data_IF_144712711093
#
_entry.id   IF_144712711093
#
_cell.length_a   1.000
_cell.length_b   1.000
_cell.length_c   1.000
_cell.angle_alpha   90.00
_cell.angle_beta   90.00
_cell.angle_gamma   90.00
#
_symmetry.space_group_name_H-M   'P 1'
#
loop_
_entity.id
_entity.type
_entity.pdbx_description
1 polymer ?
#
# COMPACT_ATOMS: atom_id res chain seq x y z
N UNK A 1 -37.55 -37.40 7.14
CA UNK A 1 -37.17 -36.45 6.70
C UNK A 1 -36.00 -37.40 5.43
N UNK A 2 -35.98 -36.72 3.86
CA UNK A 2 -34.90 -36.63 3.27
C UNK A 2 -34.23 -36.69 2.87
N UNK A 3 -32.83 -37.10 2.32
CA UNK A 3 -31.58 -36.58 2.02
C UNK A 3 -31.10 -35.13 1.74
N UNK A 4 -31.82 -34.51 0.48
CA UNK A 4 -31.97 -33.28 0.27
C UNK A 4 -32.37 -32.57 1.16
N UNK A 5 -33.66 -32.99 1.81
CA UNK A 5 -33.72 -31.85 2.64
C UNK A 5 -32.92 -31.29 4.01
N UNK A 6 -32.12 -32.62 4.62
CA UNK A 6 -31.17 -32.55 5.33
C UNK A 6 -29.71 -31.84 4.69
N UNK A 7 -29.54 -31.65 3.95
CA UNK A 7 -28.33 -31.26 2.81
C UNK A 7 -28.60 -29.49 2.72
N UNK A 8 -30.26 -29.52 2.48
CA UNK A 8 -30.73 -27.96 2.43
C UNK A 8 -30.60 -27.50 3.75
N UNK A 9 -30.82 -27.86 4.53
CA UNK A 9 -30.98 -27.05 6.32
C UNK A 9 -29.35 -27.17 6.20
N UNK A 10 -28.38 -27.74 6.05
CA UNK A 10 -27.23 -27.76 6.30
C UNK A 10 -26.53 -26.65 5.54
N UNK A 11 -26.65 -26.73 4.66
CA UNK A 11 -26.38 -25.67 3.61
C UNK A 11 -26.86 -24.18 3.92
N UNK A 12 -28.30 -24.05 4.41
CA UNK A 12 -28.34 -22.43 5.09
C UNK A 12 -28.06 -22.02 6.10
N UNK A 13 -27.68 -23.51 7.45
CA UNK A 13 -26.88 -23.00 8.35
C UNK A 13 -25.67 -22.38 7.67
N UNK A 14 -24.32 -22.84 6.89
CA UNK A 14 -23.39 -22.57 6.53
C UNK A 14 -23.78 -21.40 5.80
N UNK A 15 -24.46 -20.90 5.56
CA UNK A 15 -24.91 -19.55 4.40
C UNK A 15 -24.67 -18.57 5.77
N UNK A 16 -26.14 -18.85 6.28
CA UNK A 16 -25.76 -17.65 7.45
C UNK A 16 -24.71 -17.67 8.74
N UNK A 17 -23.69 -18.88 8.45
CA UNK A 17 -22.57 -18.66 9.27
C UNK A 17 -21.29 -17.44 8.21
N UNK A 18 -21.60 -18.34 7.17
CA UNK A 18 -20.54 -17.49 6.20
C UNK A 18 -21.13 -15.94 6.17
N UNK A 19 -22.32 -15.68 6.18
CA UNK A 19 -22.69 -14.33 5.75
C UNK A 19 -22.69 -13.26 7.84
N UNK A 20 -22.34 -13.90 8.28
CA UNK A 20 -21.98 -13.10 9.43
C UNK A 20 -20.52 -13.12 9.80
N UNK A 21 -19.72 -14.25 9.25
CA UNK A 21 -18.43 -13.70 9.39
C UNK A 21 -18.08 -12.62 8.36
N UNK A 22 -18.52 -13.10 6.95
CA UNK A 22 -18.26 -11.85 6.38
C UNK A 22 -18.62 -10.18 6.87
N UNK A 23 -19.98 -9.91 7.52
CA UNK A 23 -19.88 -8.75 8.11
C UNK A 23 -18.94 -8.57 8.81
N UNK A 24 -18.28 -9.49 10.11
CA UNK A 24 -17.50 -9.47 11.05
C UNK A 24 -16.21 -9.28 10.25
N UNK A 25 -15.74 -9.53 9.45
CA UNK A 25 -14.34 -9.36 8.58
C UNK A 25 -14.14 -7.79 8.27
N UNK A 26 -15.54 -7.40 7.18
CA UNK A 26 -15.61 -6.55 6.67
C UNK A 26 -15.99 -5.02 7.74
N UNK A 27 -16.76 -5.38 8.74
CA UNK A 27 -16.75 -4.45 9.41
C UNK A 27 -15.72 -3.98 10.46
N UNK A 28 -15.28 -5.04 10.98
CA UNK A 28 -14.30 -5.56 12.26
C UNK A 28 -12.55 -5.33 11.85
N UNK A 29 -12.59 -6.36 11.45
CA UNK A 29 -11.25 -6.77 11.07
C UNK A 29 -9.97 -6.18 9.38
N UNK A 30 -11.19 -6.09 8.48
CA UNK A 30 -10.56 -5.41 7.45
C UNK A 30 -11.67 -4.37 6.97
N UNK A 31 -11.66 -3.37 7.55
CA UNK A 31 -12.31 -2.27 6.97
C UNK A 31 -12.24 -1.65 5.50
N UNK A 32 -13.46 -0.99 4.75
CA UNK A 32 -12.91 -1.10 3.39
C UNK A 32 -12.33 -1.89 2.42
N UNK A 33 -11.08 -1.16 1.83
CA UNK A 33 -10.79 -1.98 0.78
C UNK A 33 -9.39 -2.76 1.51
N UNK A 34 -9.29 -3.07 2.85
CA UNK A 34 -8.00 -3.25 2.96
C UNK A 34 -7.99 -4.84 2.82
N UNK A 35 -9.14 -5.82 3.13
CA UNK A 35 -9.44 -6.90 2.78
C UNK A 35 -8.62 -7.23 1.28
N UNK A 36 -8.91 -6.60 0.65
CA UNK A 36 -7.89 -6.87 -1.05
C UNK A 36 -6.14 -6.42 -0.57
N UNK A 37 -6.29 -5.34 0.02
CA UNK A 37 -4.11 -5.35 0.66
C UNK A 37 -4.02 -6.57 1.69
N UNK A 38 -5.14 -6.92 1.95
CA UNK A 38 -4.49 -8.30 2.89
C UNK A 38 -4.39 -9.79 2.17
N UNK A 39 -4.74 -10.01 0.92
CA UNK A 39 -4.89 -11.00 0.10
C UNK A 39 -6.07 -11.78 1.25
N UNK A 40 -7.10 -11.05 2.02
CA UNK A 40 -7.90 -11.99 2.85
C UNK A 40 -9.48 -12.28 2.10
N UNK A 41 -9.33 -11.92 0.67
CA UNK A 41 -10.63 -11.91 -0.03
C UNK A 41 -10.06 -13.51 -0.58
N UNK A 42 -8.81 -14.08 -0.87
CA UNK A 42 -8.47 -15.61 -1.04
C UNK A 42 -8.87 -16.41 -0.15
N UNK A 43 -8.55 -15.91 1.49
CA UNK A 43 -8.55 -16.56 2.83
C UNK A 43 -10.24 -16.71 2.89
N UNK A 44 -11.08 -15.66 3.15
CA UNK A 44 -12.46 -15.49 3.27
C UNK A 44 -13.10 -16.57 2.38
N UNK A 45 -12.89 -16.36 0.65
CA UNK A 45 -13.33 -17.77 -0.21
C UNK A 45 -13.36 -18.96 0.23
N UNK A 46 -12.00 -19.13 0.86
CA UNK A 46 -11.52 -20.83 1.48
C UNK A 46 -12.31 -20.90 2.24
N UNK A 47 -12.28 -20.72 2.90
CA UNK A 47 -13.25 -20.96 4.25
C UNK A 47 -14.90 -20.93 4.12
N UNK A 48 -15.36 -20.01 3.10
CA UNK A 48 -16.66 -19.70 3.24
C UNK A 48 -16.74 -21.02 1.72
N UNK A 49 -16.24 -21.88 1.10
CA UNK A 49 -16.01 -22.53 -0.01
C UNK A 49 -16.54 -24.16 0.86
N UNK A 50 -15.29 -23.66 1.63
CA UNK A 50 -15.14 -25.21 2.26
C UNK A 50 -16.77 -25.57 3.32
N UNK A 51 -17.55 -24.68 3.98
CA UNK A 51 -18.22 -24.61 4.63
C UNK A 51 -19.55 -25.10 3.65
N UNK A 52 -20.13 -24.31 2.55
CA UNK A 52 -21.20 -23.60 1.94
C UNK A 52 -21.38 -25.13 0.62
N UNK A 53 -20.41 -25.73 0.58
CA UNK A 53 -20.04 -26.70 -0.22
C UNK A 53 -20.14 -27.95 0.09
N UNK A 54 -18.80 -28.14 0.58
CA UNK A 54 -18.11 -29.30 1.28
C UNK A 54 -19.26 -30.13 2.27
N UNK A 55 -19.69 -29.65 3.59
CA UNK A 55 -21.15 -29.47 4.19
C UNK A 55 -21.85 -29.82 3.98
N UNK A 56 -22.46 -29.32 3.85
CA UNK A 56 -23.99 -30.07 2.39
C UNK A 56 -23.69 -31.20 1.75
N UNK A 57 -22.84 -31.10 1.02
CA UNK A 57 -22.34 -32.56 -0.29
C UNK A 57 -22.09 -33.66 0.43
N UNK A 58 -20.94 -33.72 2.22
CA UNK A 58 -21.30 -34.67 2.55
C UNK A 58 -22.50 -35.20 3.51
N UNK A 59 -23.19 -34.14 3.69
CA UNK A 59 -24.53 -34.64 4.40
C UNK A 59 -25.20 -35.31 3.39
N UNK A 60 -25.21 -34.69 2.33
CA UNK A 60 -26.46 -35.41 1.57
C UNK A 60 -25.57 -36.63 0.74
N UNK A 61 -24.75 -37.20 0.80
CA UNK A 61 -24.28 -38.55 0.57
C UNK A 61 -24.17 -39.45 1.58
N UNK A 62 -23.70 -38.98 3.27
CA UNK A 62 -24.37 -39.73 4.11
C UNK A 62 -25.38 -39.63 4.82
N UNK A 63 -26.45 -39.01 4.70
CA UNK A 63 -27.89 -38.76 4.89
C UNK A 63 -28.61 -40.01 4.18
N UNK A 64 -28.91 -41.07 5.29
CA UNK A 64 -29.99 -41.95 5.06
C UNK A 64 -31.31 -42.49 5.83
N UNK A 65 -32.25 -41.82 6.03
CA UNK A 65 -33.11 -42.39 6.90
C UNK A 65 -33.02 -43.84 7.63
N UNK A 66 -33.02 -43.92 8.89
CA UNK A 66 -33.05 -45.42 9.63
C UNK A 66 -31.64 -45.54 9.60
N UNK A 67 -30.19 -45.05 8.96
CA UNK A 67 -29.22 -45.68 9.09
C UNK A 67 -28.59 -45.29 10.73
N UNK A 68 -28.36 -46.92 11.20
CA UNK A 68 -27.48 -46.71 12.77
C UNK A 68 -26.67 -45.97 12.44
N UNK A 69 -26.19 -44.85 13.48
CA UNK A 69 -24.87 -44.27 13.63
C UNK A 69 -25.41 -43.01 12.66
N UNK A 70 -26.19 -42.37 11.87
CA UNK A 70 -26.74 -40.82 11.05
C UNK A 70 -26.11 -40.23 12.27
N UNK A 71 -26.49 -40.22 13.61
CA UNK A 71 -25.84 -39.09 13.87
C UNK A 71 -24.83 -38.82 14.09
N UNK A 72 -24.14 -39.78 14.65
CA UNK A 72 -22.92 -40.04 14.75
C UNK A 72 -21.72 -39.40 13.35
N UNK A 73 -22.51 -39.95 12.21
CA UNK A 73 -21.45 -39.51 10.96
C UNK A 73 -22.14 -37.47 10.93
N UNK A 74 -23.18 -37.28 11.40
CA UNK A 74 -23.57 -35.85 11.04
C UNK A 74 -22.45 -34.65 12.45
N UNK A 75 -22.64 -35.44 13.54
CA UNK A 75 -21.72 -35.01 14.61
C UNK A 75 -20.29 -34.77 14.07
N UNK A 76 -19.95 -35.77 13.77
CA UNK A 76 -18.29 -35.73 13.12
C UNK A 76 -17.91 -34.68 11.50
N UNK A 77 -19.16 -34.60 11.14
CA UNK A 77 -19.25 -33.52 9.43
C UNK A 77 -19.64 -32.18 10.27
N UNK A 78 -19.85 -32.21 11.62
CA UNK A 78 -20.19 -31.19 11.83
C UNK A 78 -18.91 -30.45 12.82
N UNK A 79 -18.92 -30.90 13.38
CA UNK A 79 -17.25 -30.85 14.51
C UNK A 79 -16.01 -30.62 13.44
N UNK A 80 -15.94 -31.35 12.35
CA UNK A 80 -14.50 -31.06 11.55
C UNK A 80 -14.98 -29.95 10.43
N UNK A 81 -16.28 -29.88 10.52
CA UNK A 81 -16.40 -28.06 9.69
C UNK A 81 -16.06 -27.03 10.68
N UNK A 82 -16.69 -27.14 11.74
CA UNK A 82 -16.49 -25.97 13.07
C UNK A 82 -14.77 -25.75 13.06
N UNK A 83 -14.03 -26.97 13.37
CA UNK A 83 -13.10 -26.80 13.56
C UNK A 83 -12.21 -26.35 12.53
N UNK A 84 -12.36 -25.97 11.09
CA UNK A 84 -11.99 -25.67 10.15
C UNK A 84 -12.23 -24.42 9.96
N UNK A 85 -13.56 -23.82 10.37
CA UNK A 85 -13.91 -22.45 10.40
C UNK A 85 -12.94 -22.08 11.39
N UNK A 86 -13.18 -22.68 12.68
CA UNK A 86 -12.43 -21.95 13.97
C UNK A 86 -10.76 -21.43 12.99
N UNK A 87 -10.27 -22.79 12.39
CA UNK A 87 -8.77 -22.40 11.88
C UNK A 87 -9.17 -21.08 11.07
N UNK A 88 -9.72 -20.92 10.19
CA UNK A 88 -10.05 -20.19 9.34
C UNK A 88 -10.34 -18.66 10.05
N UNK A 89 -10.96 -18.67 10.66
CA UNK A 89 -11.06 -17.39 11.61
C UNK A 89 -9.42 -17.36 12.67
N UNK A 90 -9.14 -17.90 13.30
CA UNK A 90 -7.36 -18.12 13.74
C UNK A 90 -7.04 -16.91 12.78
N UNK A 91 -6.55 -17.75 12.02
CA UNK A 91 -5.65 -17.36 10.77
C UNK A 91 -5.85 -15.67 10.68
N UNK A 92 -7.33 -15.26 10.68
CA UNK A 92 -7.95 -13.97 10.20
C UNK A 92 -7.46 -13.22 11.00
N UNK A 93 -8.00 -13.63 11.98
CA UNK A 93 -7.23 -12.90 13.41
C UNK A 93 -6.33 -11.97 13.31
N UNK A 94 -5.14 -13.11 13.79
CA UNK A 94 -3.92 -13.00 13.58
C UNK A 94 -3.05 -12.13 12.33
N UNK A 95 -3.75 -12.22 11.33
CA UNK A 95 -3.45 -11.51 10.19
C UNK A 95 -4.17 -9.95 10.00
N UNK A 96 -4.76 -9.83 10.86
CA UNK A 96 -5.53 -8.68 10.03
C UNK A 96 -5.02 -6.90 10.52
N UNK A 97 -5.26 -6.71 9.16
CA UNK A 97 -4.35 -4.87 9.70
C UNK A 97 -4.41 -4.66 11.04
N UNK A 98 -3.05 -4.25 11.59
CA UNK A 98 -3.33 -3.76 12.95
C UNK A 98 -2.48 -2.09 12.96
N UNK A 99 -1.76 -2.09 11.57
CA UNK A 99 -1.66 -0.78 11.59
C UNK A 99 -0.75 -0.28 10.10
N UNK A 100 -1.76 0.84 9.54
CA UNK A 100 -1.38 1.23 8.75
C UNK A 100 -0.31 2.52 8.68
N UNK A 101 0.95 2.49 8.42
CA UNK A 101 1.99 2.67 8.86
C UNK A 101 2.62 3.82 7.60
N UNK A 102 2.57 5.45 7.86
CA UNK A 102 3.45 6.24 7.04
C UNK A 102 4.80 6.06 7.29
N UNK A 103 5.82 5.62 6.66
CA UNK A 103 7.51 5.31 6.41
C UNK A 103 7.96 5.98 4.91
N UNK A 104 8.69 6.63 5.51
CA UNK A 104 9.17 7.53 4.38
C UNK A 104 8.31 8.10 3.52
N UNK A 105 7.61 7.70 2.51
CA UNK A 105 6.99 8.56 1.36
C UNK A 105 5.73 7.36 1.01
N UNK A 106 5.38 6.15 1.59
CA UNK A 106 4.30 5.66 1.77
C UNK A 106 3.65 4.99 2.89
N UNK A 107 2.38 4.72 2.72
CA UNK A 107 1.69 3.65 4.05
C UNK A 107 2.03 2.51 3.59
N UNK A 108 2.28 1.55 4.65
CA UNK A 108 2.85 0.43 4.74
C UNK A 108 1.40 -0.05 5.72
N UNK A 109 0.63 -1.47 5.27
CA UNK A 109 0.23 -2.54 5.68
C UNK A 109 1.03 -3.15 6.85
N UNK A 110 0.34 -3.09 7.77
CA UNK A 110 1.37 -4.06 8.99
C UNK A 110 0.44 -4.84 9.80
N UNK A 111 -0.04 -6.11 9.59
CA UNK A 111 -0.96 -7.13 10.16
C UNK A 111 -0.04 -7.36 11.64
N UNK A 112 -1.03 -7.51 12.79
CA UNK A 112 -1.03 -7.83 13.96
C UNK A 112 0.29 -9.61 14.24
N UNK A 113 0.33 -10.46 13.25
CA UNK A 113 1.54 -10.91 13.49
C UNK A 113 2.98 -10.65 12.64
N UNK A 114 2.89 -9.77 12.27
CA UNK A 114 4.13 -9.08 11.59
C UNK A 114 5.15 -8.52 12.44
N UNK A 115 4.15 -8.13 13.39
CA UNK A 115 5.20 -7.32 14.84
C UNK A 115 5.43 -8.47 15.94
N UNK A 116 6.93 -8.57 15.93
CA UNK A 116 7.12 -9.88 16.87
C UNK A 116 6.79 -9.04 18.81
N UNK A 117 6.95 -9.81 19.58
CA UNK A 117 6.70 -9.50 20.96
C UNK A 117 7.57 -8.54 21.69
N UNK A 118 9.32 -8.67 21.21
CA UNK A 118 10.08 -8.25 21.80
C UNK A 118 10.26 -6.87 20.98
N UNK A 119 9.89 -6.18 19.86
CA UNK A 119 9.58 -5.33 19.18
C UNK A 119 8.12 -4.09 19.60
N UNK A 120 7.31 -5.15 19.99
CA UNK A 120 5.82 -4.44 20.81
C UNK A 120 6.63 -4.47 22.04
N UNK A 121 7.51 -4.49 23.04
CA UNK A 121 7.91 -4.58 24.15
C UNK A 121 9.11 -3.25 24.33
N UNK A 122 9.48 -2.79 23.02
CA UNK A 122 10.17 -1.79 22.56
C UNK A 122 9.23 -0.51 21.96
N UNK A 123 7.87 -0.50 21.87
CA UNK A 123 6.90 0.69 21.75
C UNK A 123 7.31 1.88 22.14
N UNK A 124 7.06 2.84 21.43
CA UNK A 124 7.27 4.26 22.03
C UNK A 124 6.39 4.73 22.87
N UNK A 125 5.04 4.02 23.03
CA UNK A 125 3.93 4.76 23.78
C UNK A 125 2.79 3.33 24.31
N UNK A 126 2.46 2.76 25.24
CA UNK A 126 1.58 1.59 25.42
C UNK A 126 0.82 1.31 24.31
N UNK A 127 -0.28 2.50 23.89
CA UNK A 127 -1.23 2.32 22.74
C UNK A 127 -0.83 1.48 21.38
N UNK A 128 0.41 1.61 21.41
CA UNK A 128 0.96 1.31 19.92
C UNK A 128 1.92 -0.49 20.68
N UNK A 129 1.69 -0.67 21.35
CA UNK A 129 2.86 -2.15 22.34
C UNK A 129 1.48 -2.93 22.32
N UNK A 130 0.00 -2.39 21.74
CA UNK A 130 -1.15 -3.38 21.82
C UNK A 130 -1.66 -3.54 20.56
N UNK A 131 -1.57 -3.95 19.58
CA UNK A 131 -2.06 -4.32 18.19
C UNK A 131 -3.66 -3.98 18.30
N UNK A 132 -4.26 -3.32 17.55
CA UNK A 132 -5.99 -3.18 17.69
C UNK A 132 -6.85 -3.73 17.38
N UNK A 133 -7.70 -4.36 18.23
CA UNK A 133 -8.63 -5.03 17.72
C UNK A 133 -9.87 -5.18 16.54
N UNK A 134 -10.15 -3.79 16.69
CA UNK A 134 -11.25 -2.93 15.97
C UNK A 134 -10.99 -2.55 14.58
N UNK A 135 -9.98 -2.75 13.79
CA UNK A 135 -9.50 -2.11 12.58
C UNK A 135 -8.20 -1.65 13.09
N UNK A 136 -7.12 -0.80 11.71
CA UNK A 136 -6.19 -0.92 12.01
C UNK A 136 -6.21 0.66 12.45
N UNK A 137 -4.70 0.70 13.41
CA UNK A 137 -4.56 2.67 13.65
C UNK A 137 -3.34 3.06 12.57
N UNK A 138 -3.54 4.41 12.29
CA UNK A 138 -3.11 4.98 11.15
C UNK A 138 -1.86 5.62 11.95
N UNK A 139 -0.27 5.66 12.07
CA UNK A 139 0.79 5.70 12.32
C UNK A 139 1.70 6.45 11.65
N UNK A 140 2.56 7.33 12.23
CA UNK A 140 3.47 7.94 11.80
C UNK A 140 5.06 7.60 11.90
N UNK A 141 5.82 6.78 11.07
CA UNK A 141 7.22 6.07 11.67
C UNK A 141 8.51 7.05 11.87
N UNK A 142 8.58 7.65 12.62
CA UNK A 142 9.82 8.85 12.86
C UNK A 142 11.28 8.02 12.19
N UNK A 143 11.84 8.22 11.32
CA UNK A 143 12.88 8.21 10.11
C UNK A 143 14.04 8.41 11.82
N UNK A 144 14.72 7.36 11.41
CA UNK A 144 16.29 7.54 12.33
C UNK A 144 16.96 8.88 11.99
N UNK A 145 17.68 9.54 13.43
CA UNK A 145 18.04 11.07 13.16
C UNK A 145 19.67 10.56 12.70
N UNK A 146 19.94 9.46 13.53
CA UNK A 146 21.72 9.35 13.39
C UNK A 146 22.10 8.62 12.46
N UNK A 147 23.44 8.60 11.95
CA UNK A 147 24.01 8.07 10.79
C UNK A 147 24.19 6.30 11.25
N UNK A 148 24.00 6.34 12.72
CA UNK A 148 24.46 4.74 13.28
C UNK A 148 23.15 4.27 12.91
N UNK A 149 21.84 4.69 13.97
CA UNK A 149 20.83 4.38 13.68
C UNK A 149 20.40 4.08 12.10
N UNK A 150 20.98 4.94 11.38
CA UNK A 150 20.23 4.83 9.63
C UNK A 150 20.77 3.38 8.80
N UNK A 151 22.08 3.44 9.72
CA UNK A 151 22.91 2.42 9.14
C UNK A 151 22.19 0.75 9.89
N UNK A 152 22.07 0.86 11.40
CA UNK A 152 21.32 -0.40 12.03
C UNK A 152 19.98 -0.42 11.00
N UNK A 153 19.25 0.62 10.64
CA UNK A 153 17.79 0.75 10.01
C UNK A 153 17.56 -0.09 8.65
N UNK A 154 19.22 0.08 8.00
CA UNK A 154 19.42 -0.48 6.68
C UNK A 154 19.89 -1.89 6.49
N UNK A 155 20.36 -2.60 7.69
CA UNK A 155 20.82 -3.52 8.03
C UNK A 155 19.62 -4.45 8.43
N UNK A 156 18.81 -4.32 9.30
CA UNK A 156 17.78 -5.08 9.50
C UNK A 156 16.68 -4.39 8.26
N UNK A 157 16.72 -3.58 7.00
CA UNK A 157 15.60 -4.17 6.18
C UNK A 157 15.97 -5.11 5.18
N UNK A 158 17.71 -5.55 5.19
CA UNK A 158 18.30 -6.28 4.72
C UNK A 158 18.19 -7.60 5.12
N UNK A 159 17.23 -7.66 6.51
CA UNK A 159 17.22 -9.23 7.06
C UNK A 159 15.71 -9.00 6.74
N UNK A 160 14.56 -7.96 6.05
CA UNK A 160 13.80 -8.26 5.72
C UNK A 160 12.76 -7.95 6.79
N UNK A 161 13.50 -6.97 8.03
CA UNK A 161 12.53 -5.87 8.40
C UNK A 161 12.91 -4.57 8.65
N UNK A 162 11.88 -3.97 7.85
CA UNK A 162 12.24 -2.69 7.24
C UNK A 162 11.03 -1.43 8.84
N UNK A 163 11.33 -0.14 8.78
CA UNK A 163 11.01 0.42 9.77
C UNK A 163 9.45 0.91 10.08
N UNK A 164 8.57 0.06 9.76
CA UNK A 164 7.30 0.06 9.99
C UNK A 164 7.15 -1.45 10.66
N UNK A 165 8.12 -2.06 11.05
CA UNK A 165 7.95 -2.95 12.08
C UNK A 165 8.31 -3.16 13.17
N UNK A 166 9.18 -1.44 13.41
CA UNK A 166 9.51 -0.94 14.73
C UNK A 166 8.72 -0.09 15.45
N UNK A 167 7.87 -0.64 15.96
CA UNK A 167 6.68 -0.03 17.21
C UNK A 167 7.68 1.43 18.30
N UNK A 168 9.04 1.11 17.99
CA UNK A 168 9.81 2.33 18.68
C UNK A 168 9.82 2.93 17.90
N UNK A 169 9.63 3.18 16.73
CA UNK A 169 9.28 4.89 15.96
C UNK A 169 8.17 4.90 15.95
N UNK A 170 7.16 4.62 16.20
CA UNK A 170 6.10 5.20 15.77
C UNK A 170 5.29 5.85 16.96
N UNK A 171 5.00 6.86 15.96
CA UNK A 171 4.25 8.32 16.38
C UNK A 171 2.78 8.23 16.38
N UNK A 172 2.14 9.26 17.40
CA UNK A 172 0.85 9.86 16.83
C UNK A 172 0.66 9.91 15.27
N UNK A 173 0.24 9.44 14.23
CA UNK A 173 -0.21 9.97 13.54
C UNK A 173 -0.60 11.68 12.63
N UNK A 174 -1.87 11.81 13.42
CA UNK A 174 -2.43 13.39 13.49
C UNK A 174 -1.71 14.11 13.52
N UNK A 175 -1.09 14.33 14.61
CA UNK A 175 0.20 15.48 15.11
C UNK A 175 1.24 15.41 14.17
N UNK A 176 1.11 14.06 12.94
CA UNK A 176 2.65 14.06 12.48
C UNK A 176 2.00 14.74 11.08
N UNK A 177 0.84 14.50 10.93
CA UNK A 177 0.07 14.44 9.53
C UNK A 177 0.34 15.49 8.34
N UNK A 178 0.72 16.96 8.73
CA UNK A 178 1.32 18.02 8.46
C UNK A 178 2.95 17.51 7.37
N UNK A 179 3.55 16.81 7.63
CA UNK A 179 4.65 16.19 7.69
C UNK A 179 4.56 15.54 5.82
N UNK A 180 3.19 15.39 5.94
CA UNK A 180 2.99 14.18 4.69
C UNK A 180 2.44 14.98 3.65
N UNK A 181 1.77 16.16 3.57
CA UNK A 181 0.94 17.09 2.66
C UNK A 181 2.15 17.20 1.86
N UNK A 182 3.47 17.09 2.00
CA UNK A 182 4.70 17.62 0.81
C UNK A 182 4.89 16.05 0.00
N UNK A 183 4.46 14.92 0.63
CA UNK A 183 4.23 13.87 -0.27
C UNK A 183 3.25 13.67 -1.42
N UNK A 184 2.09 13.74 -1.02
CA UNK A 184 0.94 14.23 -1.69
C UNK A 184 0.84 14.24 -3.17
N UNK A 185 0.67 13.10 -3.87
CA UNK A 185 0.71 13.22 -5.13
C UNK A 185 -0.26 14.17 -5.48
N UNK A 186 -0.45 14.84 -6.95
CA UNK A 186 -1.74 14.99 -7.57
C UNK A 186 -3.19 14.42 -8.13
N UNK A 187 -4.05 14.33 -7.37
CA UNK A 187 -5.89 13.28 -7.61
C UNK A 187 -5.70 13.54 -9.36
N UNK A 188 -4.98 14.83 -10.00
CA UNK A 188 -5.11 14.36 -11.72
C UNK A 188 -4.11 13.82 -12.24
N UNK A 189 -3.68 13.08 -11.38
CA UNK A 189 -2.50 11.70 -11.69
C UNK A 189 -3.29 10.51 -11.98
N UNK A 190 -5.05 10.10 -11.25
CA UNK A 190 -5.66 9.41 -11.31
C UNK A 190 -6.54 9.91 -12.25
N UNK A 191 -6.38 9.64 -13.79
CA UNK A 191 -7.76 9.55 -15.24
C UNK A 191 -7.87 8.49 -15.50
N UNK A 192 -7.40 7.21 -14.91
CA UNK A 192 -7.98 6.15 -15.42
C UNK A 192 -8.66 4.85 -14.57
N UNK A 193 -9.30 6.11 -13.74
CA UNK A 193 -10.44 5.40 -12.82
C UNK A 193 -11.66 5.22 -13.48
N UNK A 194 -11.99 3.85 -13.20
CA UNK A 194 -13.49 3.71 -13.71
C UNK A 194 -14.54 4.11 -13.02
N UNK A 195 -15.79 3.52 -13.58
CA UNK A 195 -16.92 4.61 -13.09
C UNK A 195 -17.06 4.46 -11.36
N UNK A 196 -16.98 2.88 -10.66
CA UNK A 196 -17.41 2.35 -9.80
C UNK A 196 -15.99 2.93 -8.53
N UNK A 197 -14.92 3.09 -8.63
CA UNK A 197 -13.24 4.28 -8.23
C UNK A 197 -13.81 5.43 -8.27
N UNK A 198 -14.52 5.92 -9.08
CA UNK A 198 -14.66 7.47 -9.16
C UNK A 198 -15.79 7.68 -8.73
N UNK A 199 -16.94 7.32 -8.53
CA UNK A 199 -17.89 6.98 -7.36
C UNK A 199 -17.30 7.33 -5.85
N UNK A 200 -16.36 6.21 -5.80
CA UNK A 200 -15.92 6.15 -4.44
C UNK A 200 -14.95 6.95 -3.57
N UNK A 201 -14.13 7.93 -5.09
CA UNK A 201 -13.29 8.89 -4.75
C UNK A 201 -14.06 10.39 -4.33
N UNK A 202 -15.58 10.68 -4.97
CA UNK A 202 -16.44 11.71 -4.85
C UNK A 202 -17.01 11.04 -3.27
N UNK A 203 -17.18 10.31 -3.14
CA UNK A 203 -18.02 9.74 -1.37
C UNK A 203 -16.91 9.83 -0.50
N UNK A 204 -15.45 9.39 -0.85
CA UNK A 204 -14.37 9.85 -0.29
C UNK A 204 -13.80 11.43 0.08
N UNK A 205 -13.78 12.15 -0.85
CA UNK A 205 -13.53 13.74 -1.23
C UNK A 205 -14.91 14.16 -0.45
N UNK A 206 -15.75 13.49 0.10
CA UNK A 206 -17.35 14.44 0.77
C UNK A 206 -17.17 15.74 0.50
N UNK A 207 -17.30 15.98 -1.44
CA UNK A 207 -17.31 17.44 -1.91
C UNK A 207 -16.50 18.39 -1.85
N UNK A 208 -15.38 17.99 -1.41
CA UNK A 208 -14.00 18.96 -1.37
C UNK A 208 -13.49 18.46 -3.21
N UNK A 209 -12.87 19.55 -3.62
CA UNK A 209 -12.15 19.87 -4.51
C UNK A 209 -11.16 19.09 -5.09
N UNK A 210 -10.89 18.32 -5.86
CA UNK A 210 -9.23 17.46 -6.01
C UNK A 210 -8.51 18.06 -5.93
N UNK A 211 -8.35 19.60 -5.72
CA UNK A 211 -7.25 20.41 -5.21
C UNK A 211 -7.03 20.64 -4.25
N UNK A 212 -7.73 20.23 -3.44
CA UNK A 212 -7.54 20.30 -2.05
C UNK A 212 -7.15 18.94 -1.37
N UNK A 213 -6.74 18.04 -2.15
CA UNK A 213 -6.53 16.43 -1.67
C UNK A 213 -5.74 16.48 -2.53
N UNK A 214 -4.54 15.27 -2.31
CA UNK A 214 -3.44 14.57 -2.61
C UNK A 214 -3.91 13.22 -2.18
N UNK A 215 -2.98 12.36 -3.22
CA UNK A 215 -3.07 10.87 -2.84
C UNK A 215 -1.34 10.35 -2.37
N UNK A 216 -1.66 9.18 -1.65
CA UNK A 216 -0.53 8.78 -1.19
C UNK A 216 -0.26 7.15 -1.38
N UNK A 217 0.48 6.61 -1.76
CA UNK A 217 0.64 4.69 -2.24
C UNK A 217 0.56 3.92 -0.73
N UNK A 218 -0.20 3.06 -0.66
CA UNK A 218 -0.78 2.68 0.48
C UNK A 218 -0.22 0.95 0.22
N UNK A 219 1.30 0.55 0.21
CA UNK A 219 2.01 -0.79 0.18
C UNK A 219 1.06 -2.19 1.18
N UNK A 220 0.56 -3.11 0.47
CA UNK A 220 -0.55 -4.63 0.95
C UNK A 220 0.51 -5.65 0.23
N UNK A 221 0.17 -6.60 1.32
CA UNK A 221 0.70 -7.90 0.82
C UNK A 221 0.25 -8.66 -0.55
N UNK A 222 -0.86 -7.82 -0.44
CA UNK A 222 -2.61 -8.72 -1.78
C UNK A 222 -2.42 -7.79 -3.29
N UNK A 223 -2.73 -6.63 -2.54
CA UNK A 223 -2.62 -5.55 -3.59
C UNK A 223 -2.31 -3.64 -3.25
N UNK A 224 -1.81 -3.07 -3.92
CA UNK A 224 -1.71 -1.81 -3.17
C UNK A 224 -2.81 -0.81 -3.42
N UNK A 225 -3.01 0.00 -2.83
CA UNK A 225 -4.25 0.71 -2.44
C UNK A 225 -3.53 2.11 -2.61
N UNK A 226 -4.73 3.12 -2.86
CA UNK A 226 -4.58 4.46 -2.66
C UNK A 226 -5.02 5.34 -1.65
N UNK A 227 -4.65 5.62 -0.75
CA UNK A 227 -4.66 6.64 0.56
C UNK A 227 -4.63 7.95 0.35
N UNK A 228 -6.28 8.43 0.47
CA UNK A 228 -6.20 10.27 0.17
C UNK A 228 -6.13 10.72 1.24
N UNK A 229 -5.29 12.02 0.99
CA UNK A 229 -5.10 12.83 2.05
C UNK A 229 -5.35 14.15 2.01
N UNK A 230 -5.85 15.01 2.95
CA UNK A 230 -5.68 16.49 3.03
C UNK A 230 -4.84 17.12 2.56
N UNK A 231 -4.89 18.22 1.96
CA UNK A 231 -3.44 19.14 1.65
C UNK A 231 -3.79 20.30 2.54
N UNK A 232 -4.32 20.24 3.05
CA UNK A 232 -4.90 21.39 3.75
C UNK A 232 -3.61 21.36 5.62
N UNK A 233 -3.39 19.78 6.08
CA UNK A 233 -2.92 19.45 7.17
C UNK A 233 -2.81 18.02 6.99
N UNK A 234 -2.84 17.07 5.84
CA UNK A 234 -2.35 16.16 5.76
C UNK A 234 -3.00 14.83 6.18
N UNK A 235 -4.31 15.28 6.71
CA UNK A 235 -4.98 14.27 7.48
C UNK A 235 -5.58 13.00 6.35
N UNK A 236 -5.94 11.89 6.75
CA UNK A 236 -6.16 10.38 5.88
C UNK A 236 -7.72 10.91 5.87
N UNK A 237 -8.23 11.10 4.07
CA UNK A 237 -9.75 11.22 3.91
C UNK A 237 -10.05 9.67 3.98
N UNK A 238 -9.36 9.10 3.25
CA UNK A 238 -10.02 7.98 3.23
C UNK A 238 -8.80 6.81 2.38
N UNK A 239 -9.35 5.73 1.98
CA UNK A 239 -8.57 4.39 1.06
C UNK A 239 -9.62 4.21 -0.51
N UNK A 240 -8.74 4.00 -1.30
CA UNK A 240 -9.36 3.77 -2.81
C UNK A 240 -9.11 2.62 -3.13
N UNK A 241 -9.34 1.36 -3.31
CA UNK A 241 -9.04 0.08 -4.10
C UNK A 241 -8.78 0.66 -5.90
N UNK A 242 -7.56 1.20 -5.68
CA UNK A 242 -6.91 1.70 -7.11
C UNK A 242 -5.30 1.62 -6.76
N UNK A 243 -4.78 0.88 -7.79
CA UNK A 243 -3.13 0.63 -7.72
C UNK A 243 -2.53 2.14 -7.79
N UNK A 244 -1.83 2.46 -7.24
CA UNK A 244 -1.36 3.57 -7.23
C UNK A 244 -0.03 4.04 -7.94
N UNK A 245 0.77 3.20 -8.32
CA UNK A 245 1.98 3.05 -9.28
C UNK A 245 1.90 3.51 -10.49
N UNK A 246 0.77 3.31 -11.57
CA UNK A 246 0.94 4.06 -12.61
C UNK A 246 1.16 5.59 -12.62
N UNK A 247 -0.12 5.97 -11.66
CA UNK A 247 -0.18 7.16 -11.61
C UNK A 247 1.22 8.42 -11.10
N UNK A 248 2.00 7.36 -9.98
CA UNK A 248 3.14 7.60 -9.46
C UNK A 248 4.18 7.69 -10.39
N UNK A 249 4.33 6.22 -11.65
CA UNK A 249 5.19 7.20 -12.72
C UNK A 249 4.91 8.35 -13.47
N UNK A 250 3.30 8.62 -13.72
CA UNK A 250 3.21 9.75 -14.50
C UNK A 250 3.62 11.14 -13.65
N UNK A 251 3.72 11.04 -12.18
CA UNK A 251 3.85 12.19 -11.30
C UNK A 251 5.39 11.98 -11.93
N UNK A 252 6.17 11.03 -11.74
CA UNK A 252 7.78 11.38 -11.99
C UNK A 252 8.47 11.56 -13.12
N UNK A 253 7.68 11.44 -14.26
CA UNK A 253 8.04 11.98 -15.66
C UNK A 253 7.60 13.47 -15.74
N UNK A 254 6.35 13.84 -15.36
CA UNK A 254 5.80 15.29 -15.26
C UNK A 254 6.96 16.53 -14.42
N UNK A 255 7.70 15.71 -13.31
CA UNK A 255 8.66 15.92 -12.44
C UNK A 255 9.87 16.43 -13.29
N UNK A 256 10.62 15.06 -13.65
CA UNK A 256 11.53 14.77 -14.32
C UNK A 256 11.49 15.83 -15.89
N UNK A 257 10.29 16.14 -16.71
CA UNK A 257 10.18 16.84 -17.04
C UNK A 257 10.35 18.64 -16.80
N UNK A 258 9.90 18.67 -15.87
CA UNK A 258 10.20 19.97 -14.85
C UNK A 258 11.38 20.71 -15.01
N UNK A 259 11.94 19.50 -14.23
CA UNK A 259 13.42 20.00 -13.90
C UNK A 259 14.62 20.45 -15.18
N UNK A 260 14.00 19.51 -16.22
CA UNK A 260 14.90 19.70 -17.38
C UNK A 260 14.76 20.84 -18.08
N UNK A 261 13.35 21.60 -18.11
CA UNK A 261 12.33 22.34 -18.65
C UNK A 261 13.46 23.70 -17.58
N UNK A 262 13.43 23.72 -16.32
CA UNK A 262 14.35 24.49 -15.21
C UNK A 262 15.56 24.94 -16.01
N UNK A 263 16.39 23.67 -15.87
CA UNK A 263 17.58 23.75 -16.05
C UNK A 263 17.94 24.36 -17.69
N UNK A 264 17.03 24.50 -18.76
CA UNK A 264 17.32 24.75 -20.03
C UNK A 264 17.17 26.24 -19.96
N UNK A 265 16.19 26.52 -19.49
CA UNK A 265 15.76 27.87 -18.99
C UNK A 265 16.61 28.74 -18.35
N UNK A 266 17.39 28.01 -16.88
CA UNK A 266 18.63 28.65 -16.67
C UNK A 266 19.97 28.84 -17.74
N UNK A 267 19.92 28.00 -18.46
CA UNK A 267 20.84 27.84 -19.40
C UNK A 267 20.63 29.28 -20.48
N UNK A 268 19.70 29.74 -20.70
CA UNK A 268 19.43 30.16 -21.71
C UNK A 268 19.25 31.59 -21.16
N UNK A 269 19.25 31.97 -19.74
CA UNK A 269 19.25 33.09 -19.07
C UNK A 269 20.60 33.28 -18.93
N UNK A 270 21.98 32.34 -18.67
CA UNK A 270 23.35 32.79 -18.54
C UNK A 270 23.90 32.68 -19.74
N UNK A 271 23.25 32.60 -20.92
CA UNK A 271 23.69 32.55 -22.18
C UNK A 271 23.40 34.22 -22.31
N UNK A 272 22.29 34.78 -22.66
CA UNK A 272 21.80 35.54 -22.63
C UNK A 272 22.91 36.99 -21.67
N UNK A 273 23.33 36.49 -20.22
CA UNK A 273 23.94 37.55 -19.87
C UNK A 273 25.13 37.15 -19.95
N UNK A 274 25.67 36.35 -21.08
CA UNK A 274 27.38 36.22 -20.97
C UNK A 274 27.30 36.84 -22.46
N UNK A 275 26.69 36.97 -23.27
CA UNK A 275 26.44 37.56 -25.34
C UNK A 275 26.44 38.87 -24.64
N UNK A 276 26.45 39.64 -23.72
CA UNK A 276 26.38 41.43 -23.36
C UNK A 276 27.95 41.98 -23.44
N UNK A 277 28.78 41.05 -23.95
CA UNK A 277 30.58 41.93 -24.35
C UNK A 277 31.04 41.60 -25.81
N UNK A 278 29.94 42.23 -26.62
CA UNK A 278 30.86 42.63 -27.70
C UNK A 278 32.01 43.44 -27.68
N UNK A 279 33.18 43.06 -28.23
CA UNK A 279 34.72 43.86 -27.86
C UNK A 279 34.69 44.91 -29.46
N UNK A 280 34.41 46.19 -29.41
CA UNK A 280 34.02 46.68 -30.27
C UNK A 280 35.45 46.35 -31.42
N UNK A 281 34.76 46.38 -32.37
CA UNK A 281 36.05 46.27 -33.86
C UNK A 281 36.31 47.13 -33.73
N UNK A 282 38.15 47.45 -33.83
CA UNK A 282 39.25 48.58 -34.31
C UNK A 282 39.64 47.70 -35.43
N UNK A 283 39.47 48.91 -36.30
CA UNK A 283 40.19 48.75 -37.87
C UNK A 283 41.46 49.34 -37.64
N UNK A 284 42.84 48.64 -38.64
CA UNK A 284 44.01 48.76 -38.95
C UNK A 284 45.30 48.52 -37.90
N UNK A 285 45.50 47.52 -38.47
CA UNK A 285 47.34 48.03 -39.36
C UNK A 285 48.00 47.05 -40.01
N UNK A 286 48.58 47.51 -40.81
CA UNK A 286 49.15 46.41 -41.88
C UNK A 286 49.97 46.44 -41.46
N UNK A 287 51.15 45.06 -42.83
CA UNK A 287 51.98 45.08 -43.39
C UNK A 287 53.32 43.72 -42.69
N UNK A 288 53.12 42.28 -42.87
CA UNK A 288 53.83 41.76 -43.89
C UNK A 288 55.48 41.25 -43.35
N UNK A 289 56.04 40.13 -44.01
CA UNK A 289 55.95 38.76 -43.39
C UNK A 289 57.00 37.97 -43.83
N UNK A 290 57.70 37.09 -43.21
CA UNK A 290 58.99 36.17 -43.33
C UNK A 290 58.79 35.08 -43.09
N UNK A 291 58.56 33.92 -43.98
CA UNK A 291 59.51 32.24 -44.55
C UNK A 291 59.21 31.85 -43.08
N UNK A 292 59.88 30.19 -42.98
CA UNK A 292 59.48 29.29 -43.41
C UNK A 292 60.27 27.93 -42.61
N UNK A 293 59.93 26.85 -43.36
CA UNK A 293 59.95 25.64 -43.23
C UNK A 293 59.46 24.71 -42.24
N UNK A 294 58.09 23.45 -42.33
CA UNK A 294 58.60 22.24 -43.13
C UNK A 294 58.91 21.30 -41.97
N UNK A 295 57.93 20.20 -41.89
CA UNK A 295 57.70 19.36 -40.75
C UNK A 295 56.78 17.89 -41.25
N UNK A 296 56.79 17.37 -42.25
CA UNK A 296 56.40 16.30 -42.33
C UNK A 296 54.94 15.33 -41.26
N UNK A 297 54.13 14.80 -41.60
CA UNK A 297 54.04 13.49 -41.74
C UNK A 297 53.61 12.64 -39.92
N UNK A 298 52.13 12.36 -39.53
CA UNK A 298 51.40 10.92 -39.83
C UNK A 298 50.87 10.55 -38.19
N UNK A 299 49.71 10.42 -38.58
CA UNK A 299 48.77 9.44 -37.84
C UNK A 299 48.71 8.01 -38.59
N UNK A 300 48.08 7.10 -37.82
CA UNK A 300 46.94 6.90 -36.80
C UNK A 300 47.56 5.89 -35.86
N UNK A 301 46.60 5.74 -34.72
CA UNK A 301 45.82 4.40 -34.22
C UNK A 301 46.39 3.93 -32.81
N UNK A 302 45.90 3.53 -32.14
CA UNK A 302 44.79 3.02 -31.52
C UNK A 302 44.33 3.88 -30.27
#
# INVERSE_FOLDING_TARGET
MNRLRAALIHLLISVLVAAGLIVLFVMVWYPGPLLSAASGDRLLRLIIGIDVIAGPVLTFIVFKSGKPGLRTDLTVIGLAQAALLGIGVWIAVVSRPAYLVFASDVFVFVPANALAPEDLAEASEPRFANPPWTGPMWVYAQSPATREERSAQLDSALMGKALERFPKHYRDYDENAHKLATFAASLEYLDDLDAVTEARLQEVLAGRSRDQAGFVPLVGRGSDLTTLIAREDGRVLGLLDYNPWPAMGRRWEALKAAEEAKAAAAAESEKAASGGSDPAADPEADESPATSQSGTEATPSI
#
